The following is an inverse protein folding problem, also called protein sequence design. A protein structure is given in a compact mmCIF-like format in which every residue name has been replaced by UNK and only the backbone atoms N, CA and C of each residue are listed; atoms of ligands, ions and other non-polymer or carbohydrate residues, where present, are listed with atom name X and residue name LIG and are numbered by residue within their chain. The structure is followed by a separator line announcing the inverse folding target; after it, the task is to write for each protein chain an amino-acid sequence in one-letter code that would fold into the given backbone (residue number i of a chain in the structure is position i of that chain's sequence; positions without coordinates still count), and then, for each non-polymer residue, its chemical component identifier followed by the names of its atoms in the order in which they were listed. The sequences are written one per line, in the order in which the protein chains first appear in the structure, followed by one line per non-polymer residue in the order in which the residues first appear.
data_IF_753430900849
#
_entry.id   IF_753430900849
#
_cell.length_a   1.000
_cell.length_b   1.000
_cell.length_c   1.000
_cell.angle_alpha   90.00
_cell.angle_beta   90.00
_cell.angle_gamma   90.00
#
_symmetry.space_group_name_H-M   'P 1'
#
loop_
_entity.id
_entity.type
_entity.pdbx_description
1 polymer ?
#
# COMPACT_ATOMS: atom_id res chain seq x y z
N UNK A 1 -11.91 17.79 18.82
CA UNK A 1 -11.01 17.78 17.08
C UNK A 1 -12.18 17.51 16.24
N UNK A 2 -12.82 16.26 16.41
CA UNK A 2 -13.75 15.88 15.20
C UNK A 2 -14.45 17.10 14.12
N UNK A 3 -15.50 17.51 15.53
CA UNK A 3 -16.27 18.65 15.12
C UNK A 3 -15.66 19.92 14.38
N UNK A 4 -14.10 20.31 15.11
CA UNK A 4 -13.55 21.77 14.59
C UNK A 4 -13.34 21.41 13.21
N UNK A 5 -12.61 20.38 12.69
CA UNK A 5 -12.22 19.94 11.59
C UNK A 5 -13.36 20.36 10.39
N UNK A 6 -14.73 19.74 10.58
CA UNK A 6 -15.18 20.22 9.67
C UNK A 6 -15.93 22.00 9.35
N UNK A 7 -16.27 22.67 10.25
CA UNK A 7 -16.30 23.97 10.74
C UNK A 7 -14.92 24.85 10.33
N UNK A 8 -13.86 24.55 10.07
CA UNK A 8 -12.57 25.07 9.95
C UNK A 8 -12.66 25.84 8.90
N UNK A 9 -11.70 26.96 9.24
CA UNK A 9 -11.79 27.83 7.83
C UNK A 9 -10.53 27.74 7.28
N UNK A 10 -10.71 28.04 5.88
CA UNK A 10 -9.81 27.79 4.95
C UNK A 10 -8.39 27.44 4.73
N UNK A 11 -8.04 28.19 5.51
CA UNK A 11 -6.38 28.34 5.55
C UNK A 11 -6.14 26.90 6.61
N UNK A 12 -6.44 27.13 7.92
CA UNK A 12 -6.45 25.86 9.10
C UNK A 12 -6.37 24.87 8.13
N UNK A 13 -7.59 24.11 6.92
CA UNK A 13 -7.22 23.05 6.28
C UNK A 13 -6.24 23.00 5.96
N UNK A 14 -5.83 24.10 5.09
CA UNK A 14 -4.43 23.55 3.96
C UNK A 14 -3.25 23.48 5.16
N UNK A 15 -3.19 24.08 5.62
CA UNK A 15 -2.01 24.37 7.12
C UNK A 15 -2.12 22.69 8.02
N UNK A 16 -3.09 22.03 7.53
CA UNK A 16 -3.07 20.61 9.02
C UNK A 16 -2.94 19.44 7.49
N UNK A 17 -3.48 19.83 6.11
CA UNK A 17 -3.36 18.73 5.52
C UNK A 17 -2.03 18.73 4.66
N UNK A 18 -1.69 20.12 4.29
CA UNK A 18 -0.26 20.44 3.00
C UNK A 18 0.84 19.08 4.19
N UNK A 19 1.35 19.63 4.86
CA UNK A 19 2.77 18.82 5.66
C UNK A 19 2.13 17.08 5.47
N UNK A 20 1.22 16.41 5.77
CA UNK A 20 0.94 15.01 5.40
C UNK A 20 0.80 14.65 3.77
N UNK A 21 0.28 15.59 2.61
CA UNK A 21 0.61 15.69 1.24
C UNK A 21 2.06 15.58 1.24
N UNK A 22 2.97 16.62 1.96
CA UNK A 22 3.94 16.44 1.18
C UNK A 22 4.79 15.20 1.63
N UNK A 23 4.77 14.73 2.47
CA UNK A 23 4.89 13.41 3.00
C UNK A 23 4.99 11.93 2.51
N UNK A 24 3.14 12.12 1.37
CA UNK A 24 2.94 11.37 0.64
C UNK A 24 3.49 11.38 -0.12
N UNK A 25 3.87 13.17 -1.16
CA UNK A 25 4.74 13.18 -2.22
C UNK A 25 6.29 12.59 -2.40
N UNK A 26 6.97 12.76 -1.40
CA UNK A 26 8.55 12.40 -1.05
C UNK A 26 8.41 10.97 -1.16
N UNK A 27 7.37 10.05 -0.55
CA UNK A 27 7.03 8.38 -0.46
C UNK A 27 6.35 8.37 -2.28
N UNK A 28 5.87 8.93 -2.73
CA UNK A 28 5.54 8.89 -4.05
C UNK A 28 7.05 8.80 -5.32
N UNK A 29 7.83 10.07 -4.70
CA UNK A 29 9.24 10.47 -5.20
C UNK A 29 10.12 9.30 -4.93
N UNK A 30 9.98 8.84 -3.93
CA UNK A 30 11.08 7.65 -3.66
C UNK A 30 10.36 6.37 -4.74
N UNK A 31 9.23 6.19 -4.62
CA UNK A 31 8.58 4.64 -5.63
C UNK A 31 9.05 5.03 -6.97
N UNK A 32 8.58 5.99 -7.48
CA UNK A 32 9.53 6.49 -9.01
C UNK A 32 10.84 6.42 -8.66
N UNK A 33 12.04 6.48 -7.98
CA UNK A 33 13.08 6.36 -7.76
C UNK A 33 13.56 4.76 -7.54
N UNK A 34 12.76 4.15 -7.28
CA UNK A 34 12.58 2.60 -7.01
C UNK A 34 12.49 1.90 -8.10
N UNK A 35 11.21 2.46 -9.47
CA UNK A 35 10.96 1.95 -10.91
C UNK A 35 11.59 2.19 -11.32
N UNK A 36 12.91 3.71 -11.35
CA UNK A 36 13.89 4.02 -12.61
C UNK A 36 15.28 3.23 -11.94
N UNK A 37 15.45 2.33 -11.00
CA UNK A 37 16.48 1.39 -10.63
C UNK A 37 16.41 0.20 -11.46
N UNK A 38 14.98 -0.30 -12.07
CA UNK A 38 14.68 -1.17 -13.06
C UNK A 38 14.52 -0.82 -14.38
N UNK A 39 15.15 0.13 -14.96
CA UNK A 39 14.88 0.67 -16.04
C UNK A 39 15.58 -0.46 -16.63
N UNK A 40 16.24 -1.27 -16.52
CA UNK A 40 16.63 -2.52 -17.71
C UNK A 40 15.52 -3.52 -17.91
N UNK A 41 15.60 -3.78 -16.76
CA UNK A 41 13.75 -4.60 -16.68
C UNK A 41 12.35 -4.56 -17.60
N UNK A 42 12.51 -3.12 -17.76
CA UNK A 42 11.29 -2.49 -18.00
C UNK A 42 11.32 -2.43 -19.64
N UNK A 43 12.70 -2.02 -20.15
CA UNK A 43 13.21 -1.92 -21.54
C UNK A 43 13.02 -3.42 -21.76
N UNK A 44 13.43 -4.41 -21.55
CA UNK A 44 13.87 -5.87 -21.61
C UNK A 44 12.37 -6.16 -21.59
N UNK A 45 11.27 -6.01 -20.83
CA UNK A 45 9.42 -6.41 -20.64
C UNK A 45 8.86 -5.50 -20.63
N UNK A 46 8.36 -5.03 -21.79
CA UNK A 46 7.75 -3.22 -21.33
C UNK A 46 6.48 -3.61 -20.50
N UNK A 47 5.62 -4.82 -20.77
CA UNK A 47 4.60 -5.68 -20.66
C UNK A 47 4.62 -5.36 -18.59
N UNK A 48 5.61 -5.29 -18.06
CA UNK A 48 5.94 -4.79 -16.86
C UNK A 48 5.38 -3.69 -16.55
N UNK A 49 5.36 -2.55 -17.53
CA UNK A 49 4.87 -1.32 -16.60
C UNK A 49 2.80 -1.63 -16.59
N UNK A 50 2.79 -1.77 -17.37
CA UNK A 50 1.41 -1.96 -17.50
C UNK A 50 0.81 -2.28 -16.43
N UNK A 51 1.25 -3.12 -15.62
CA UNK A 51 1.09 -3.43 -14.18
C UNK A 51 1.34 -3.12 -12.77
N UNK A 52 2.08 -1.71 -12.68
CA UNK A 52 3.31 -1.12 -12.10
C UNK A 52 1.16 -0.10 -11.49
N UNK A 53 0.43 -0.06 -11.81
CA UNK A 53 -0.38 0.59 -11.43
C UNK A 53 -1.55 -0.11 -10.69
N UNK A 54 -1.73 -1.40 -11.01
CA UNK A 54 -2.42 -2.61 -10.67
C UNK A 54 -1.74 -3.37 -9.31
N UNK A 55 -0.38 -3.25 -9.69
CA UNK A 55 -0.16 -3.12 -8.18
C UNK A 55 0.00 -2.58 -6.62
N UNK A 56 0.31 -1.01 -7.40
CA UNK A 56 0.23 -0.24 -6.20
C UNK A 56 -1.11 -0.14 -5.87
N UNK A 57 -2.13 0.19 -6.71
CA UNK A 57 -3.60 -0.04 -6.26
C UNK A 57 -4.13 -0.55 -5.20
N UNK A 58 -4.24 -1.76 -6.04
CA UNK A 58 -4.36 -3.12 -5.08
C UNK A 58 -3.83 -3.15 -3.34
N UNK A 59 -2.54 -3.04 -3.50
CA UNK A 59 -1.73 -3.21 -2.07
C UNK A 59 -2.25 -1.51 -1.68
N UNK A 60 -2.60 -0.65 -1.53
CA UNK A 60 -3.09 0.52 -1.26
C UNK A 60 -4.23 0.24 -0.94
N UNK A 61 -5.94 -0.53 -1.60
CA UNK A 61 -7.20 -0.45 -1.23
C UNK A 61 -7.24 -1.40 0.06
N UNK A 62 -6.50 -2.71 -0.22
CA UNK A 62 -6.37 -3.33 1.27
C UNK A 62 -6.11 -2.50 2.36
N UNK A 63 -4.89 -1.94 2.56
CA UNK A 63 -4.40 -1.06 3.22
C UNK A 63 -5.00 -0.06 3.51
N UNK A 64 -5.78 0.62 2.95
CA UNK A 64 -6.90 1.67 3.50
C UNK A 64 -7.98 0.85 4.14
N UNK A 65 -8.45 -0.02 3.63
CA UNK A 65 -9.60 -0.59 4.33
C UNK A 65 -8.58 -1.46 5.78
N UNK A 66 -7.76 -1.70 5.77
CA UNK A 66 -7.40 -2.44 7.13
C UNK A 66 -6.87 -1.07 8.09
N UNK A 67 -6.91 -0.37 7.30
CA UNK A 67 -6.07 1.23 8.43
C UNK A 67 -7.91 1.67 9.10
N UNK A 68 -8.48 1.97 7.81
CA UNK A 68 -9.72 2.59 8.85
C UNK A 68 -10.30 1.90 9.66
N UNK A 69 -10.56 0.12 9.52
CA UNK A 69 -11.20 -0.65 10.89
C UNK A 69 -10.10 -0.74 11.90
N UNK A 70 -9.06 -0.75 11.60
CA UNK A 70 -8.07 -0.72 12.53
C UNK A 70 -7.99 0.64 13.50
N UNK A 71 -8.00 1.77 12.99
CA UNK A 71 -7.81 2.95 13.67
C UNK A 71 -9.48 3.22 14.46
N UNK A 72 -10.58 2.78 13.97
CA UNK A 72 -11.81 2.48 14.56
C UNK A 72 -11.78 1.64 15.75
N UNK A 73 -10.82 0.51 15.81
CA UNK A 73 -10.92 -0.70 16.45
C UNK A 73 -10.01 0.09 17.68
N UNK A 74 -8.87 0.95 17.37
CA UNK A 74 -8.04 1.42 18.78
C UNK A 74 -9.09 2.28 19.10
N UNK A 75 -9.49 3.02 18.91
CA UNK A 75 -10.52 4.12 19.39
C UNK A 75 -11.56 3.81 20.73
N UNK A 76 -12.09 2.12 19.88
CA UNK A 76 -13.35 1.88 20.84
C UNK A 76 -13.35 0.83 21.33
N UNK A 77 -12.30 -0.03 21.48
CA UNK A 77 -11.99 -1.56 21.78
C UNK A 77 -10.89 -1.90 22.66
N UNK A 78 -10.76 -2.89 23.38
CA UNK A 78 -9.67 -3.14 23.98
C UNK A 78 -9.43 -5.03 23.23
N UNK A 79 -7.95 -4.91 22.66
CA UNK A 79 -8.16 -6.38 21.88
C UNK A 79 -6.54 -6.14 21.82
N UNK A 80 -6.15 -7.58 21.40
CA UNK A 80 -4.55 -7.92 21.72
C UNK A 80 -4.24 -7.25 20.03
N UNK A 81 -3.83 -6.38 19.77
CA UNK A 81 -2.97 -6.10 18.94
C UNK A 81 -2.24 -7.12 18.12
N UNK A 82 -1.29 -7.67 18.58
CA UNK A 82 -0.54 -8.75 18.58
C UNK A 82 -1.21 -9.42 17.33
N UNK A 83 -2.59 -10.31 18.10
CA UNK A 83 -2.96 -10.89 17.48
C UNK A 83 -4.15 -10.82 16.25
N UNK A 84 -4.34 -8.92 16.24
CA UNK A 84 -5.04 -8.57 15.50
C UNK A 84 -4.26 -8.57 14.02
N UNK A 85 -2.73 -8.10 13.87
CA UNK A 85 -1.97 -8.02 13.37
C UNK A 85 -2.21 -8.97 12.29
N UNK A 86 -1.55 -10.05 13.34
CA UNK A 86 -1.29 -11.58 12.71
C UNK A 86 -2.71 -12.16 11.86
N UNK A 87 -3.48 -11.61 12.48
CA UNK A 87 -5.26 -12.07 11.82
C UNK A 87 -5.51 -11.03 9.81
N UNK A 88 -4.63 -10.19 10.10
CA UNK A 88 -5.06 -8.90 8.68
C UNK A 88 -3.59 -9.37 8.36
N UNK A 89 -2.36 -10.40 8.33
CA UNK A 89 -2.19 -11.02 7.70
C UNK A 89 -2.29 -11.84 6.58
N UNK A 90 -3.16 -12.55 7.37
CA UNK A 90 -3.69 -14.15 6.97
C UNK A 90 -4.92 -13.68 5.60
N UNK A 91 -5.96 -12.07 6.31
CA UNK A 91 -6.83 -11.55 5.70
C UNK A 91 -5.66 -11.20 3.94
N UNK A 92 -4.74 -10.10 4.44
CA UNK A 92 -3.89 -9.88 3.15
C UNK A 92 -3.60 -11.12 2.36
N UNK A 93 -3.20 -12.25 3.15
CA UNK A 93 -2.65 -13.25 2.02
C UNK A 93 -3.37 -14.04 1.42
N UNK A 94 -4.90 -13.97 2.03
CA UNK A 94 -5.98 -14.54 1.28
C UNK A 94 -6.53 -14.09 0.45
N UNK A 95 -6.65 -12.40 0.29
CA UNK A 95 -7.31 -11.81 -0.50
C UNK A 95 -5.99 -11.38 -1.61
N UNK A 96 -4.54 -11.56 -1.24
CA UNK A 96 -3.84 -11.37 -2.51
C UNK A 96 -3.32 -12.67 -3.41
N UNK A 97 -3.85 -13.75 -2.32
CA UNK A 97 -4.25 -15.25 -3.18
C UNK A 97 -4.94 -14.79 -4.45
N UNK A 98 -6.33 -14.48 -4.09
CA UNK A 98 -7.57 -14.57 -4.74
C UNK A 98 -7.09 -13.16 -5.89
N UNK A 99 -6.97 -11.95 -5.18
CA UNK A 99 -6.72 -10.95 -6.44
C UNK A 99 -5.37 -11.23 -7.44
N UNK A 100 -4.35 -11.69 -6.77
CA UNK A 100 -3.04 -12.50 -7.47
C UNK A 100 -3.67 -13.45 -8.76
N UNK A 101 -3.83 -14.08 -8.14
CA UNK A 101 -4.36 -15.36 -9.36
C UNK A 101 -5.29 -14.45 -10.62
N UNK A 102 -6.43 -14.12 -10.20
CA UNK A 102 -7.27 -13.20 -10.98
C UNK A 102 -6.12 -12.47 -12.05
N UNK A 103 -5.37 -11.00 -11.51
CA UNK A 103 -4.53 -10.68 -11.81
C UNK A 103 -3.91 -10.83 -12.88
N UNK A 104 -2.74 -11.88 -12.32
CA UNK A 104 -2.05 -12.67 -12.98
C UNK A 104 -2.10 -13.59 -14.11
N UNK A 105 -3.80 -14.01 -13.95
CA UNK A 105 -4.42 -14.80 -15.08
C UNK A 105 -4.85 -13.84 -16.42
N UNK A 106 -5.35 -12.51 -15.92
CA UNK A 106 -5.05 -11.64 -16.86
C UNK A 106 -3.77 -11.08 -17.69
N UNK A 107 -3.13 -11.22 -16.44
CA UNK A 107 -1.73 -10.61 -16.80
C UNK A 107 -1.39 -11.39 -18.22
N UNK A 108 -1.30 -12.62 -17.65
CA UNK A 108 -0.64 -13.24 -18.93
C UNK A 108 -1.41 -13.16 -19.83
N UNK A 109 -3.02 -13.65 -20.14
CA UNK A 109 -3.24 -13.44 -21.57
C UNK A 109 -2.78 -11.77 -22.33
N UNK A 110 -2.52 -10.31 -21.60
CA UNK A 110 -2.83 -8.78 -22.21
C UNK A 110 -0.66 -9.53 -22.59
N UNK A 111 0.09 -10.09 -21.99
CA UNK A 111 1.35 -9.80 -22.28
C UNK A 111 1.69 -11.54 -23.26
N UNK A 112 1.06 -11.94 -23.41
CA UNK A 112 1.09 -13.27 -24.15
C UNK A 112 2.23 -14.05 -23.15
N UNK A 113 2.97 -14.29 -22.04
CA UNK A 113 3.69 -14.13 -21.12
C UNK A 113 3.42 -14.63 -19.96
N UNK A 114 3.27 -16.32 -19.56
CA UNK A 114 3.25 -16.94 -18.29
C UNK A 114 3.88 -16.10 -17.07
N UNK A 115 5.11 -16.03 -17.59
CA UNK A 115 6.45 -15.64 -16.61
C UNK A 115 5.66 -14.03 -16.16
N UNK A 116 5.21 -13.25 -16.79
CA UNK A 116 4.73 -11.64 -16.44
C UNK A 116 3.21 -12.09 -15.25
N UNK A 117 2.58 -13.32 -15.98
CA UNK A 117 1.45 -13.52 -15.42
C UNK A 117 1.89 -13.76 -13.56
N UNK A 118 2.57 -14.31 -13.47
CA UNK A 118 3.13 -15.00 -12.40
C UNK A 118 4.02 -14.17 -11.45
N UNK A 119 4.72 -13.03 -12.26
CA UNK A 119 5.35 -12.06 -11.32
C UNK A 119 4.04 -11.09 -11.16
N UNK A 120 2.91 -11.19 -11.57
CA UNK A 120 2.08 -10.19 -11.46
C UNK A 120 1.19 -10.65 -10.25
N UNK A 121 0.95 -12.35 -10.49
CA UNK A 121 -0.10 -12.59 -9.19
C UNK A 121 0.93 -12.51 -8.02
N UNK A 122 2.38 -13.00 -8.24
CA UNK A 122 3.41 -13.49 -6.38
C UNK A 122 3.16 -11.91 -6.12
N UNK A 123 3.13 -10.99 -7.08
CA UNK A 123 3.88 -9.37 -6.26
C UNK A 123 2.94 -8.84 -5.81
N UNK A 124 1.18 -9.43 -6.12
CA UNK A 124 -0.09 -9.37 -5.19
C UNK A 124 -0.40 -9.66 -4.24
N UNK A 125 0.04 -11.15 -4.25
CA UNK A 125 0.28 -12.13 -2.67
C UNK A 125 1.06 -11.46 -1.75
N UNK A 126 2.17 -11.11 -2.06
CA UNK A 126 3.29 -10.43 -1.29
C UNK A 126 2.62 -8.89 -0.89
N UNK A 127 2.49 -8.21 -1.67
CA UNK A 127 2.35 -7.14 -1.58
C UNK A 127 1.21 -6.87 -0.56
N UNK A 128 -0.06 -7.25 -1.13
CA UNK A 128 -1.39 -7.24 -0.45
C UNK A 128 -1.24 -7.77 1.32
N UNK A 129 -0.04 -8.65 1.53
CA UNK A 129 -0.40 -9.39 2.75
C UNK A 129 0.88 -8.21 3.70
N UNK A 130 2.12 -8.03 2.85
CA UNK A 130 2.61 -6.71 3.57
C UNK A 130 1.74 -5.38 4.16
N UNK A 131 0.96 -5.07 2.79
CA UNK A 131 0.06 -4.03 3.11
C UNK A 131 -0.59 -3.57 4.33
N UNK A 132 -1.23 -4.89 4.36
CA UNK A 132 -1.99 -4.86 5.88
C UNK A 132 -1.71 -4.78 7.14
N UNK A 133 0.01 -5.40 7.03
CA UNK A 133 0.36 -5.28 8.04
C UNK A 133 1.06 -3.68 8.82
N UNK A 134 1.56 -2.75 7.37
CA UNK A 134 1.90 -1.81 7.46
C UNK A 134 0.74 -0.70 7.66
N UNK A 135 -0.84 -1.25 7.06
CA UNK A 135 -1.56 -0.37 7.48
C UNK A 135 -2.06 -0.50 9.32
N UNK A 136 -2.04 -1.51 10.02
CA UNK A 136 -1.76 -1.64 11.33
C UNK A 136 -0.97 -0.91 12.26
N UNK A 137 0.65 -1.14 11.30
CA UNK A 137 1.77 -0.46 12.29
C UNK A 137 1.58 0.91 11.97
N UNK A 138 1.65 1.90 11.19
CA UNK A 138 1.37 2.76 10.87
C UNK A 138 0.33 4.26 12.02
N UNK A 139 -0.42 3.67 12.29
CA UNK A 139 -1.30 4.16 13.02
C UNK A 139 -0.94 4.17 14.41
N UNK A 140 -0.25 3.21 15.01
CA UNK A 140 0.10 2.42 16.23
C UNK A 140 1.50 3.71 16.23
N UNK A 141 2.26 3.55 15.20
CA UNK A 141 3.43 4.67 15.42
C UNK A 141 3.11 6.27 15.43
N UNK A 142 2.17 6.68 14.67
CA UNK A 142 1.61 8.01 14.89
C UNK A 142 1.20 8.43 16.39
N UNK A 143 0.24 7.28 16.43
CA UNK A 143 -0.03 7.17 18.22
C UNK A 143 0.85 7.87 19.09
N UNK A 144 2.13 6.82 19.04
CA UNK A 144 2.66 7.16 19.98
C UNK A 144 3.40 8.88 20.25
N UNK A 145 3.38 9.69 18.92
CA UNK A 145 4.60 10.55 18.49
C UNK A 145 2.99 11.26 19.25
N UNK A 146 2.32 11.16 19.75
CA UNK A 146 0.39 12.17 20.28
C UNK A 146 0.18 13.13 18.68
N UNK A 147 0.44 12.24 17.72
CA UNK A 147 -0.39 12.84 16.41
C UNK A 147 -1.58 11.95 16.33
N UNK A 148 -2.75 12.83 15.92
CA UNK A 148 -4.11 12.05 15.38
C UNK A 148 -3.70 11.33 14.13
N UNK A 149 -3.83 10.18 13.97
CA UNK A 149 -3.86 9.03 13.34
C UNK A 149 -5.14 9.39 12.44
N UNK A 150 -6.56 9.90 12.08
CA UNK A 150 -6.68 10.39 11.49
C UNK A 150 -6.45 11.49 10.67
N UNK A 151 -6.04 12.29 10.82
CA UNK A 151 -4.91 13.39 9.56
C UNK A 151 -4.04 12.86 8.82
N UNK A 152 -3.23 11.91 9.72
CA UNK A 152 -1.72 11.93 9.00
C UNK A 152 -1.24 10.39 8.33
N UNK A 153 -1.96 9.34 8.97
CA UNK A 153 -2.26 8.13 8.71
C UNK A 153 -2.24 7.90 7.17
N UNK A 154 -3.16 8.50 6.84
CA UNK A 154 -3.48 8.04 5.04
C UNK A 154 -2.54 8.17 4.25
N UNK A 155 -1.53 9.27 4.05
CA UNK A 155 -1.29 10.02 3.53
C UNK A 155 0.45 9.12 3.76
N UNK A 156 0.99 9.12 4.63
CA UNK A 156 2.15 8.59 4.89
C UNK A 156 2.00 6.69 5.07
N UNK A 157 0.83 6.27 5.20
CA UNK A 157 0.43 4.53 4.76
C UNK A 157 0.59 4.37 3.11
N UNK A 158 -0.14 5.27 2.28
CA UNK A 158 -0.11 5.01 1.07
C UNK A 158 1.41 5.62 0.65
N UNK A 159 2.10 6.36 0.82
CA UNK A 159 3.60 6.46 0.49
C UNK A 159 4.70 4.86 0.73
N UNK A 160 4.17 4.84 2.10
CA UNK A 160 5.41 3.56 2.41
C UNK A 160 4.68 1.67 1.70
N UNK A 161 3.07 1.97 1.42
CA UNK A 161 3.00 1.01 0.75
C UNK A 161 2.87 1.26 -0.75
N UNK A 162 3.30 2.16 -1.10
CA UNK A 162 4.03 2.79 -2.60
C UNK A 162 5.09 2.03 -3.08
N UNK A 163 6.14 2.00 -1.64
CA UNK A 163 7.97 1.45 -1.70
C UNK A 163 7.85 0.62 -1.54
N UNK A 164 6.69 -0.07 -0.55
CA UNK A 164 7.19 -1.49 -0.50
C UNK A 164 6.70 -2.48 -1.50
N UNK A 165 5.32 -2.01 -1.71
CA UNK A 165 5.04 -2.86 -3.02
C UNK A 165 5.42 -3.01 -4.45
N UNK A 166 5.71 -1.61 -4.81
CA UNK A 166 7.09 -1.60 -5.90
C UNK A 166 7.90 -2.14 -6.23
N UNK A 167 8.86 -2.36 -4.35
CA UNK A 167 10.32 -2.88 -4.48
C UNK A 167 9.59 -4.25 -4.42
N UNK A 168 8.87 -5.06 -3.84
CA UNK A 168 8.28 -6.47 -4.15
C UNK A 168 7.80 -7.21 -5.30
N UNK A 169 7.45 -5.78 -6.31
CA UNK A 169 7.29 -6.30 -7.64
C UNK A 169 8.41 -5.90 -8.43
N UNK A 170 9.53 -5.41 -8.56
CA UNK A 170 10.40 -5.56 -8.98
C UNK A 170 11.21 -6.57 -8.50
N UNK A 171 11.48 -6.96 -7.24
CA UNK A 171 12.04 -8.52 -6.68
C UNK A 171 11.61 -9.53 -7.26
N UNK A 172 9.99 -9.20 -7.18
CA UNK A 172 9.52 -11.00 -7.94
C UNK A 172 9.90 -11.13 -9.73
N UNK A 173 9.81 -9.64 -10.19
CA UNK A 173 10.37 -9.64 -11.53
C UNK A 173 12.03 -10.16 -11.91
N UNK A 174 12.93 -9.82 -10.97
CA UNK A 174 13.75 -9.57 -11.43
C UNK A 174 14.21 -11.43 -10.90
N UNK A 175 13.47 -12.23 -9.89
CA UNK A 175 13.55 -13.67 -9.70
C UNK A 175 13.25 -14.63 -10.92
N UNK A 176 11.76 -13.97 -11.57
CA UNK A 176 11.39 -15.16 -12.32
C UNK A 176 11.70 -14.40 -13.70
N UNK A 177 12.34 -13.60 -14.37
CA UNK A 177 12.70 -13.39 -15.57
C UNK A 177 13.88 -12.89 -15.75
#
# INVERSE_FOLDING_TARGET
MKAELVTARFWDLIKIRLPWLIVGLTGALLAGVIVSRFELSLREHIALAFFIPVIAYMSDAIGTQTETIFIRALANLRFSIKKYIFRELFVGATMGSLIGFLAGFFASLISGSSQIGLVVGLSLFFSMSAATVLACQVPIILRSFRNDPAVGSGPFTTALQDVVSLTIYFLVASIIL
#
